data_IF_562539774737
#
_entry.id   IF_562539774737
#
_cell.length_a   1.000
_cell.length_b   1.000
_cell.length_c   1.000
_cell.angle_alpha   90.00
_cell.angle_beta   90.00
_cell.angle_gamma   90.00
#
_symmetry.space_group_name_H-M   'P 1'
#
loop_
_entity.id
_entity.type
_entity.pdbx_description
1 polymer ?
#
# COMPACT_ATOMS: atom_id res chain seq x y z
N UNK A 1 16.58 15.24 6.71
CA UNK A 1 17.86 14.56 6.37
C UNK A 1 18.73 14.99 4.81
N UNK A 2 19.92 14.95 5.05
CA UNK A 2 20.63 15.21 4.01
C UNK A 2 21.65 14.29 4.04
N UNK A 3 21.79 13.45 2.83
CA UNK A 3 22.36 12.28 3.00
C UNK A 3 22.95 12.02 1.32
N UNK A 4 24.35 11.55 1.51
CA UNK A 4 25.31 11.21 0.11
C UNK A 4 25.42 9.64 0.00
N UNK A 5 24.61 9.17 -0.53
CA UNK A 5 24.81 7.57 -0.99
C UNK A 5 25.77 7.49 -2.05
N UNK A 6 27.26 6.92 -1.68
CA UNK A 6 27.90 6.15 -2.59
C UNK A 6 27.63 4.79 -3.08
N UNK A 7 28.60 4.63 -4.36
CA UNK A 7 29.03 3.60 -4.90
C UNK A 7 27.36 3.15 -4.64
N UNK A 8 26.30 3.24 -5.08
CA UNK A 8 25.26 2.63 -4.94
C UNK A 8 25.00 1.44 -6.39
N UNK A 9 24.51 0.73 -6.53
CA UNK A 9 24.50 -0.25 -7.69
C UNK A 9 22.50 -0.40 -7.70
N UNK A 10 22.36 0.55 -8.95
CA UNK A 10 20.84 0.85 -9.23
C UNK A 10 20.15 -0.76 -9.66
N UNK A 11 19.07 -1.34 -8.69
CA UNK A 11 18.22 -2.22 -9.58
C UNK A 11 17.00 -1.92 -10.30
N UNK A 12 16.64 -1.21 -11.09
CA UNK A 12 15.20 -0.40 -11.29
C UNK A 12 15.25 -0.62 -12.93
N UNK A 13 14.80 -1.31 -13.32
CA UNK A 13 14.60 -2.12 -14.46
C UNK A 13 13.75 -0.26 -15.58
N UNK A 14 13.12 0.95 -14.75
CA UNK A 14 12.65 1.94 -15.41
C UNK A 14 13.67 2.84 -15.27
N UNK A 15 14.62 2.52 -14.31
CA UNK A 15 15.56 4.16 -13.94
C UNK A 15 16.48 3.87 -15.33
N UNK A 16 17.00 5.33 -15.75
CA UNK A 16 17.79 5.49 -17.03
C UNK A 16 19.32 5.03 -16.43
N UNK A 17 18.95 4.67 -14.89
CA UNK A 17 20.76 4.08 -14.42
C UNK A 17 20.78 3.34 -13.72
N UNK A 18 19.57 2.07 -14.36
CA UNK A 18 19.66 0.89 -13.86
C UNK A 18 20.84 0.29 -14.59
N UNK A 19 21.31 -0.94 -13.47
CA UNK A 19 22.80 -1.55 -13.85
C UNK A 19 23.56 -0.62 -13.62
N UNK A 20 23.66 0.11 -12.89
CA UNK A 20 24.60 1.05 -13.35
C UNK A 20 25.57 1.45 -11.48
N UNK A 21 26.77 1.62 -11.23
CA UNK A 21 27.25 2.23 -9.54
C UNK A 21 27.14 3.82 -10.25
N UNK A 22 26.11 4.18 -9.19
CA UNK A 22 26.09 5.79 -8.89
C UNK A 22 26.16 6.80 -7.45
N UNK A 23 26.14 7.35 -7.55
CA UNK A 23 26.28 8.45 -6.00
C UNK A 23 25.26 8.98 -5.91
N UNK A 24 24.45 8.81 -4.99
CA UNK A 24 22.41 9.59 -4.95
C UNK A 24 22.72 10.54 -4.08
N UNK A 25 22.46 12.03 -4.22
CA UNK A 25 22.66 12.84 -3.26
C UNK A 25 21.34 12.80 -2.98
N UNK A 26 20.91 13.18 -1.52
CA UNK A 26 19.77 13.23 -0.89
C UNK A 26 19.68 14.34 -0.38
N UNK A 27 18.71 15.68 -0.46
CA UNK A 27 18.61 16.80 0.39
C UNK A 27 16.73 17.02 0.48
N UNK A 28 17.00 17.08 2.16
CA UNK A 28 15.21 17.73 2.78
C UNK A 28 14.46 16.41 2.26
N UNK A 29 15.19 15.39 2.17
CA UNK A 29 13.92 14.04 1.95
C UNK A 29 13.84 13.74 0.06
N UNK A 30 14.43 14.36 0.03
CA UNK A 30 14.36 14.62 -2.16
C UNK A 30 15.59 13.92 -2.79
N UNK A 31 15.74 13.44 -3.66
CA UNK A 31 16.77 13.15 -4.62
C UNK A 31 17.23 14.25 -5.43
N UNK A 32 17.92 15.02 -4.97
CA UNK A 32 18.26 16.41 -5.66
C UNK A 32 19.59 15.89 -6.53
N UNK A 33 19.92 14.85 -6.70
CA UNK A 33 20.83 14.60 -7.82
C UNK A 33 21.63 12.96 -7.81
N UNK A 34 21.62 12.66 -9.21
CA UNK A 34 21.95 11.55 -9.36
C UNK A 34 23.09 11.50 -10.53
N UNK A 35 24.49 11.08 -10.12
CA UNK A 35 25.64 10.94 -10.92
C UNK A 35 26.63 9.76 -10.89
N UNK A 36 27.70 9.39 -11.34
CA UNK A 36 28.68 8.44 -11.40
C UNK A 36 29.90 8.86 -9.81
N UNK A 37 29.81 10.14 -9.77
CA UNK A 37 30.77 10.65 -8.75
C UNK A 37 30.08 11.85 -8.32
N UNK A 38 29.80 12.01 -6.72
CA UNK A 38 29.40 13.46 -6.46
C UNK A 38 30.12 13.40 -5.30
N UNK A 39 30.83 14.60 -5.35
CA UNK A 39 31.99 14.77 -4.05
C UNK A 39 31.17 16.28 -3.23
N UNK A 40 30.72 15.88 -2.22
CA UNK A 40 30.06 16.68 -0.79
C UNK A 40 30.70 16.61 0.52
N UNK A 41 31.30 17.33 1.09
CA UNK A 41 31.55 16.96 2.08
C UNK A 41 31.20 17.97 3.51
N UNK A 42 30.34 18.15 3.14
CA UNK A 42 29.32 18.91 3.85
C UNK A 42 27.81 18.37 4.55
N UNK A 43 27.49 16.90 3.75
CA UNK A 43 26.95 15.81 4.33
C UNK A 43 27.21 14.86 4.64
N UNK A 44 26.06 13.77 5.47
CA UNK A 44 26.74 12.82 6.17
C UNK A 44 27.26 11.63 4.80
N UNK A 45 27.78 10.96 4.48
CA UNK A 45 28.26 9.94 3.46
C UNK A 45 27.99 8.66 3.66
N UNK A 46 26.99 7.66 3.67
CA UNK A 46 26.73 6.31 3.72
C UNK A 46 27.69 5.77 2.46
N UNK A 47 28.85 4.95 2.14
CA UNK A 47 29.32 4.27 1.71
C UNK A 47 29.40 2.80 2.28
N UNK A 48 28.87 1.64 1.71
CA UNK A 48 28.59 0.60 2.01
C UNK A 48 29.40 -0.30 0.66
N UNK A 49 29.79 -1.46 1.46
CA UNK A 49 30.50 -2.46 0.27
C UNK A 49 29.26 -3.06 -0.27
N UNK A 50 28.88 -3.38 -1.23
CA UNK A 50 27.97 -3.98 -1.84
C UNK A 50 26.12 -3.16 -1.95
N UNK A 51 26.58 -2.42 -1.95
CA UNK A 51 25.47 -1.47 -1.69
C UNK A 51 24.76 -1.61 -3.05
N UNK A 52 23.18 -2.34 -3.22
CA UNK A 52 21.97 -2.38 -3.80
C UNK A 52 21.35 -1.86 -3.27
N UNK A 53 20.15 -0.39 -4.52
CA UNK A 53 19.03 -0.27 -4.30
C UNK A 53 18.19 -0.04 -5.03
N UNK A 54 16.54 -0.14 -4.97
CA UNK A 54 15.83 -0.25 -5.49
C UNK A 54 14.83 0.76 -5.57
N UNK A 55 13.39 0.97 -5.98
CA UNK A 55 12.33 1.62 -5.79
C UNK A 55 11.79 0.85 -4.06
N UNK A 56 11.06 1.20 -3.56
CA UNK A 56 10.46 0.50 -2.32
C UNK A 56 9.54 -0.18 -2.68
N UNK A 57 8.88 -1.14 -2.18
CA UNK A 57 8.74 -2.23 -2.43
C UNK A 57 6.63 -1.97 -2.10
N UNK A 58 5.99 -2.85 -2.74
CA UNK A 58 4.42 -2.88 -2.40
C UNK A 58 4.12 -4.18 -2.00
N UNK A 59 3.10 -4.29 -0.98
CA UNK A 59 2.59 -5.54 -0.33
C UNK A 59 1.10 -5.54 -0.91
N UNK A 60 0.65 -5.73 -1.84
CA UNK A 60 -1.25 -5.54 -2.53
C UNK A 60 -1.94 -6.43 -1.44
N UNK A 61 -1.60 -6.97 -0.01
CA UNK A 61 -2.68 -7.76 0.64
C UNK A 61 -2.14 -8.05 2.07
N UNK A 62 -2.29 -6.84 2.86
CA UNK A 62 -1.90 -7.00 4.32
C UNK A 62 -2.90 -6.84 5.08
N UNK A 63 -3.28 -7.36 6.45
CA UNK A 63 -4.12 -7.72 7.03
C UNK A 63 -3.46 -7.28 8.72
N UNK A 64 -3.35 -5.88 8.66
CA UNK A 64 -3.27 -5.35 10.37
C UNK A 64 -4.88 -5.66 10.95
N UNK A 65 -4.49 -5.71 12.56
CA UNK A 65 -6.03 -5.94 13.54
C UNK A 65 -6.51 -4.48 13.22
N UNK A 66 -5.77 -3.52 13.49
CA UNK A 66 -6.61 -1.82 13.63
C UNK A 66 -7.33 -1.75 12.86
N UNK A 67 -8.71 -1.32 12.93
CA UNK A 67 -9.58 -1.50 14.28
C UNK A 67 -9.93 -2.84 14.71
N UNK A 68 -10.15 -3.01 15.47
CA UNK A 68 -10.75 -4.10 16.60
C UNK A 68 -10.56 -5.18 16.78
N UNK A 69 -9.04 -5.12 16.56
CA UNK A 69 -8.03 -6.34 16.63
C UNK A 69 -6.67 -5.96 16.96
N UNK A 70 -6.41 -4.99 17.53
CA UNK A 70 -5.33 -4.40 18.26
C UNK A 70 -4.41 -5.36 18.80
N UNK A 71 -4.93 -6.44 19.24
CA UNK A 71 -3.69 -7.30 19.92
C UNK A 71 -3.71 -7.63 19.42
N UNK A 72 -3.37 -8.07 17.70
CA UNK A 72 -2.72 -8.70 16.56
C UNK A 72 -2.05 -7.72 16.18
N UNK A 73 -2.12 -6.63 15.54
CA UNK A 73 -1.16 -5.27 15.14
C UNK A 73 -1.92 -4.05 15.06
N UNK A 74 -0.84 -3.14 15.58
CA UNK A 74 -1.45 -1.79 15.27
C UNK A 74 -1.04 -1.14 13.91
N UNK A 75 -2.26 -0.63 13.01
CA UNK A 75 -1.78 0.03 12.09
C UNK A 75 -0.53 0.88 12.14
N UNK A 76 -0.13 1.58 13.32
CA UNK A 76 1.12 2.44 13.42
C UNK A 76 2.44 1.17 13.54
N UNK A 77 2.18 -0.46 14.48
CA UNK A 77 3.64 -0.85 14.47
C UNK A 77 3.79 -1.88 12.55
N UNK A 78 2.35 -2.11 12.54
CA UNK A 78 2.28 -2.68 11.15
C UNK A 78 3.22 -1.83 9.77
N UNK A 79 2.90 -0.36 10.29
CA UNK A 79 3.50 0.45 8.92
C UNK A 79 4.78 0.85 9.01
N UNK A 80 5.43 0.61 10.38
CA UNK A 80 6.90 0.86 11.12
C UNK A 80 7.74 -0.15 10.77
N UNK A 81 6.86 -1.42 11.02
CA UNK A 81 7.63 -3.03 10.41
C UNK A 81 8.23 -2.71 8.81
N UNK A 82 7.01 -2.49 7.91
CA UNK A 82 6.82 -2.10 6.95
C UNK A 82 8.51 -1.58 6.18
N UNK A 83 7.82 -0.47 7.04
CA UNK A 83 8.79 1.05 6.54
C UNK A 83 10.66 -0.13 6.44
N UNK A 84 10.78 -0.63 7.37
CA UNK A 84 11.94 -1.65 8.00
C UNK A 84 12.63 -2.28 6.90
N UNK A 85 11.20 -3.15 6.65
CA UNK A 85 11.27 -4.07 5.65
C UNK A 85 11.52 -3.31 3.83
N UNK A 86 11.64 -2.49 3.65
CA UNK A 86 11.79 -1.69 2.35
C UNK A 86 10.18 -1.59 1.72
N UNK A 87 9.37 -1.81 2.29
CA UNK A 87 7.61 -1.74 1.61
C UNK A 87 7.38 -0.14 1.85
N UNK A 88 7.34 0.72 0.74
CA UNK A 88 6.81 1.94 0.61
C UNK A 88 5.60 2.21 0.64
N UNK A 89 4.38 0.96 0.14
CA UNK A 89 3.14 0.82 0.11
C UNK A 89 2.63 -0.16 0.80
N UNK A 90 1.37 -0.44 1.44
CA UNK A 90 1.09 -1.84 1.53
C UNK A 90 -0.51 -1.11 1.01
N UNK A 91 -1.33 -2.11 1.16
CA UNK A 91 -2.84 -2.40 0.76
C UNK A 91 -3.06 -3.41 1.93
N UNK A 92 -4.50 -2.19 2.94
CA UNK A 92 -4.82 -3.14 3.86
C UNK A 92 -6.25 -3.91 3.13
N UNK A 93 -6.27 -4.91 3.74
CA UNK A 93 -7.52 -5.82 4.00
C UNK A 93 -8.43 -5.17 5.13
N UNK A 94 -9.80 -5.38 4.43
CA UNK A 94 -10.63 -4.85 4.44
C UNK A 94 -11.54 -5.58 6.50
N UNK A 95 -10.60 -6.50 6.18
CA UNK A 95 -11.03 -7.75 7.36
C UNK A 95 -10.84 -7.25 8.99
N UNK A 96 -11.62 -6.13 9.38
CA UNK A 96 -11.66 -5.61 10.64
C UNK A 96 -12.56 -5.45 11.41
N UNK A 97 -12.68 -4.72 12.46
CA UNK A 97 -13.59 -5.02 13.15
C UNK A 97 -14.26 -3.33 13.98
N UNK A 98 -15.27 -2.46 13.35
CA UNK A 98 -15.99 -2.85 12.11
C UNK A 98 -15.00 -3.09 10.88
N UNK A 99 -15.79 -3.70 9.79
CA UNK A 99 -15.30 -4.12 8.51
C UNK A 99 -15.41 -2.56 7.90
N UNK A 100 -14.04 -2.57 7.04
CA UNK A 100 -13.85 -1.28 6.19
C UNK A 100 -14.69 -1.46 5.12
N UNK A 101 -16.06 -0.93 5.45
CA UNK A 101 -17.20 -1.15 4.34
C UNK A 101 -18.18 0.07 4.39
N UNK A 102 -17.63 1.59 4.83
CA UNK A 102 -17.90 3.03 4.21
C UNK A 102 -17.10 3.84 4.72
N UNK A 103 -17.00 4.83 4.35
CA UNK A 103 -16.05 6.15 3.75
C UNK A 103 -15.60 6.47 5.07
N UNK A 104 -16.16 6.35 6.68
CA UNK A 104 -16.02 6.92 7.68
C UNK A 104 -14.74 6.20 8.29
N UNK A 105 -14.55 4.39 8.11
CA UNK A 105 -13.54 3.80 8.53
C UNK A 105 -12.50 4.06 7.18
N UNK A 106 -12.83 4.02 6.04
CA UNK A 106 -11.94 4.61 4.70
C UNK A 106 -10.98 5.42 5.29
N UNK A 107 -11.34 6.37 6.41
CA UNK A 107 -11.28 7.89 6.75
C UNK A 107 -10.15 8.14 8.24
N UNK A 108 -10.88 6.71 8.79
CA UNK A 108 -10.33 6.48 10.22
C UNK A 108 -8.80 6.16 9.70
N UNK A 109 -8.75 4.73 9.45
CA UNK A 109 -7.51 3.95 8.80
C UNK A 109 -6.34 4.96 8.30
N UNK A 110 -6.84 5.63 7.33
CA UNK A 110 -5.74 6.86 6.54
C UNK A 110 -5.09 7.57 7.79
N UNK A 111 -6.25 8.46 8.50
CA UNK A 111 -5.72 9.01 9.77
C UNK A 111 -4.60 8.58 10.96
N UNK A 112 -4.98 7.67 11.00
CA UNK A 112 -3.81 6.64 11.74
C UNK A 112 -2.07 6.28 11.10
N UNK A 113 -2.57 6.05 9.90
CA UNK A 113 -1.39 6.17 8.54
C UNK A 113 -0.56 7.66 8.16
N UNK A 114 -1.30 8.53 9.28
CA UNK A 114 -0.83 9.80 8.68
C UNK A 114 1.20 10.25 9.51
N UNK A 115 1.51 10.68 8.52
CA UNK A 115 2.64 11.30 8.98
C UNK A 115 4.12 9.82 8.88
N UNK A 116 3.65 8.97 8.40
CA UNK A 116 4.47 7.37 8.69
C UNK A 116 5.05 7.60 7.13
N UNK A 117 6.21 6.74 7.09
CA UNK A 117 7.39 6.49 5.96
C UNK A 117 6.82 5.51 4.72
N UNK A 118 5.91 4.63 5.07
CA UNK A 118 4.80 3.81 4.21
C UNK A 118 3.73 4.19 4.21
N UNK A 119 3.12 4.62 3.04
CA UNK A 119 1.59 4.88 2.72
C UNK A 119 0.69 3.48 2.59
N UNK A 120 0.01 3.77 3.52
CA UNK A 120 -1.41 2.63 3.58
C UNK A 120 -2.78 3.38 2.86
N UNK A 121 -2.66 2.10 1.94
CA UNK A 121 -3.60 2.08 0.97
C UNK A 121 -5.03 0.75 1.26
N UNK A 122 -6.20 1.58 1.52
CA UNK A 122 -6.97 0.56 2.16
C UNK A 122 -7.99 0.34 0.81
N UNK A 123 -8.36 -0.89 1.50
CA UNK A 123 -9.20 -2.15 0.30
C UNK A 123 -10.69 -1.99 1.28
N UNK A 124 -11.77 -1.16 0.36
CA UNK A 124 -12.84 -1.40 1.17
C UNK A 124 -13.50 -2.47 0.73
N UNK A 125 -14.54 -3.05 1.43
CA UNK A 125 -15.51 -4.33 1.71
C UNK A 125 -16.24 -4.36 0.35
N UNK A 126 -16.37 -5.22 -0.46
CA UNK A 126 -17.17 -4.99 -1.40
C UNK A 126 -18.75 -4.83 -1.24
N UNK A 127 -19.15 -5.64 0.22
CA UNK A 127 -20.40 -6.55 0.44
C UNK A 127 -20.01 -5.85 1.83
N UNK A 128 -21.00 -4.91 2.70
CA UNK A 128 -21.74 -4.89 4.00
C UNK A 128 -21.41 -5.76 5.06
N UNK A 129 -20.15 -5.72 5.96
CA UNK A 129 -20.01 -6.63 6.78
C UNK A 129 -19.50 -7.59 6.06
N UNK A 130 -18.78 -7.50 5.07
CA UNK A 130 -18.33 -8.77 4.20
C UNK A 130 -19.71 -10.25 3.95
N UNK A 131 -20.84 -9.75 3.98
CA UNK A 131 -21.91 -10.96 4.01
C UNK A 131 -22.09 -11.49 2.75
N UNK A 132 -21.64 -10.73 1.57
CA UNK A 132 -22.27 -10.88 0.75
C UNK A 132 -23.45 -10.80 -0.04
N UNK A 133 -24.52 -10.02 0.68
CA UNK A 133 -25.39 -9.65 0.73
C UNK A 133 -26.28 -8.70 -0.24
N UNK A 134 -25.52 -7.62 0.22
CA UNK A 134 -25.70 -6.41 0.15
C UNK A 134 -24.52 -5.68 -0.64
N UNK A 135 -24.33 -4.56 -1.12
CA UNK A 135 -22.52 -3.90 -1.61
C UNK A 135 -22.81 -2.77 -0.81
N UNK A 136 -21.44 -2.59 -0.74
CA UNK A 136 -20.96 -1.74 0.41
C UNK A 136 -20.80 -0.29 -0.59
N UNK A 137 -20.96 0.71 0.04
CA UNK A 137 -20.77 2.23 -0.28
C UNK A 137 -19.49 2.44 -0.94
N UNK A 138 -19.09 1.49 -2.20
CA UNK A 138 -17.53 1.78 -2.53
C UNK A 138 -17.19 3.28 -3.48
N UNK A 139 -18.26 3.73 -3.84
CA UNK A 139 -17.96 5.27 -4.47
C UNK A 139 -17.70 5.93 -3.10
N UNK A 140 -18.44 6.38 -2.09
CA UNK A 140 -17.92 7.26 -1.22
C UNK A 140 -16.47 6.81 -0.33
N UNK A 141 -16.26 4.99 -0.39
CA UNK A 141 -14.76 4.71 0.14
C UNK A 141 -14.18 4.92 -0.77
N UNK A 142 -14.10 5.09 -2.02
CA UNK A 142 -13.16 5.58 -2.93
C UNK A 142 -12.82 7.52 -3.13
N UNK A 143 -13.58 8.05 -2.50
CA UNK A 143 -13.45 9.40 -2.89
C UNK A 143 -13.04 9.52 -1.31
N UNK A 144 -12.75 8.90 -0.74
CA UNK A 144 -12.11 8.16 0.90
C UNK A 144 -11.04 8.17 0.84
N UNK A 145 -10.45 7.87 -0.11
CA UNK A 145 -9.58 7.20 -0.77
C UNK A 145 -9.03 5.23 -0.78
N UNK A 146 -9.69 4.76 -0.93
CA UNK A 146 -9.89 3.17 -0.91
C UNK A 146 -9.39 2.85 -2.04
N UNK A 147 -8.45 2.08 -2.75
CA UNK A 147 -7.85 1.81 -4.02
C UNK A 147 -8.83 0.68 -4.52
N UNK A 148 -9.07 -0.34 -3.96
CA UNK A 148 -9.90 -1.27 -4.20
C UNK A 148 -11.12 -1.95 -3.89
N UNK A 149 -11.70 -2.88 -3.93
CA UNK A 149 -12.70 -3.22 -3.43
C UNK A 149 -13.16 -5.24 -3.30
N UNK A 150 -13.20 -5.41 -2.39
CA UNK A 150 -13.29 -6.94 -2.09
C UNK A 150 -13.49 -7.55 -0.73
N UNK A 151 -14.19 -8.48 -0.82
CA UNK A 151 -14.24 -9.33 1.04
C UNK A 151 -13.33 -10.26 1.64
N UNK A 152 -11.70 -9.87 0.92
CA UNK A 152 -11.02 -10.59 1.49
C UNK A 152 -10.95 -12.27 1.57
N UNK A 153 -10.60 -12.93 1.10
CA UNK A 153 -11.09 -14.70 1.48
C UNK A 153 -12.46 -15.46 1.60
N UNK A 154 -13.28 -14.15 1.12
CA UNK A 154 -14.68 -14.81 1.33
C UNK A 154 -15.02 -14.56 -0.33
N UNK A 155 -16.29 -15.60 -0.89
CA UNK A 155 -16.45 -16.06 -2.35
C UNK A 155 -17.85 -14.96 -2.01
N UNK A 156 -17.90 -14.37 -2.90
CA UNK A 156 -19.72 -13.56 -3.01
C UNK A 156 -20.55 -14.81 -4.09
N UNK A 157 -21.20 -15.77 -3.59
CA UNK A 157 -22.35 -16.55 -3.87
C UNK A 157 -23.38 -16.04 -4.76
N UNK A 158 -23.87 -14.95 -4.86
CA UNK A 158 -24.69 -14.20 -5.54
C UNK A 158 -24.11 -13.51 -6.66
N UNK A 159 -23.85 -14.57 -7.90
CA UNK A 159 -23.50 -13.73 -9.09
C UNK A 159 -24.10 -12.58 -9.28
N UNK A 160 -25.05 -12.56 -9.39
CA UNK A 160 -25.84 -11.11 -9.44
C UNK A 160 -25.79 -9.85 -8.82
N UNK A 161 -25.25 -9.75 -8.03
CA UNK A 161 -24.56 -9.09 -6.98
C UNK A 161 -23.36 -8.79 -7.35
N UNK A 162 -22.64 -9.38 -8.17
CA UNK A 162 -21.45 -9.31 -8.24
C UNK A 162 -21.07 -9.06 -9.50
N UNK A 163 -22.32 -9.30 -10.35
CA UNK A 163 -22.42 -8.30 -11.58
C UNK A 163 -22.90 -7.31 -11.61
N UNK A 164 -23.51 -6.60 -10.69
CA UNK A 164 -24.06 -5.35 -10.74
C UNK A 164 -22.81 -4.58 -9.77
N UNK A 165 -22.38 -5.22 -8.68
CA UNK A 165 -20.94 -4.51 -8.33
C UNK A 165 -19.80 -4.18 -9.31
N UNK A 166 -19.74 -4.74 -10.51
CA UNK A 166 -18.99 -4.48 -11.89
C UNK A 166 -19.07 -3.42 -12.57
N UNK A 167 -20.78 -3.56 -12.50
CA UNK A 167 -21.15 -2.53 -13.39
C UNK A 167 -20.98 -0.89 -12.90
N UNK A 168 -21.23 -1.34 -11.78
CA UNK A 168 -21.44 -0.04 -10.88
C UNK A 168 -19.99 0.25 -10.35
N UNK A 169 -19.46 -0.44 -10.59
CA UNK A 169 -17.40 0.21 -10.60
C UNK A 169 -16.61 0.92 -11.43
N UNK A 170 -17.62 0.47 -12.52
CA UNK A 170 -17.34 1.06 -14.01
C UNK A 170 -17.21 2.92 -13.99
N UNK A 171 -18.16 2.97 -13.17
CA UNK A 171 -18.95 4.88 -13.15
C UNK A 171 -18.04 5.56 -12.52
N UNK A 172 -16.90 5.22 -11.97
CA UNK A 172 -15.89 5.37 -11.03
C UNK A 172 -14.47 4.61 -10.89
N UNK A 173 -14.05 3.84 -11.98
CA UNK A 173 -13.30 2.94 -12.35
C UNK A 173 -12.67 2.84 -11.49
N UNK A 174 -13.22 1.48 -10.49
CA UNK A 174 -12.70 1.26 -9.71
C UNK A 174 -12.39 -0.48 -9.50
N UNK A 175 -11.11 -0.69 -9.09
CA UNK A 175 -10.82 -2.19 -8.84
C UNK A 175 -11.28 -3.11 -8.26
N UNK A 176 -11.84 -4.02 -8.56
CA UNK A 176 -12.68 -5.39 -7.69
C UNK A 176 -12.04 -6.86 -7.76
N UNK A 177 -11.93 -7.01 -6.45
CA UNK A 177 -10.87 -8.35 -5.80
C UNK A 177 -11.99 -9.27 -5.61
N UNK A 178 -11.89 -9.86 -6.30
CA UNK A 178 -12.55 -11.62 -6.06
C UNK A 178 -11.55 -12.44 -5.77
N UNK A 179 -12.60 -13.07 -4.33
CA UNK A 179 -12.14 -14.40 -3.82
C UNK A 179 -12.64 -15.60 -5.06
N UNK A 180 -12.23 -16.30 -5.80
CA UNK A 180 -12.83 -17.00 -6.71
C UNK A 180 -12.75 -18.74 -6.12
N UNK A 181 -13.65 -19.14 -5.14
CA UNK A 181 -13.63 -20.31 -4.86
C UNK A 181 -15.41 -20.89 -4.57
N UNK A 182 -15.54 -21.93 -5.36
CA UNK A 182 -17.07 -22.61 -4.94
C UNK A 182 -16.68 -23.74 -3.65
N UNK A 183 -17.45 -23.65 -3.17
CA UNK A 183 -17.67 -24.36 -1.68
C UNK A 183 -17.84 -25.79 -1.85
N UNK A 184 -18.74 -25.89 -3.16
CA UNK A 184 -19.33 -26.88 -3.75
C UNK A 184 -17.92 -28.12 -3.94
N UNK A 185 -17.18 -27.70 -4.65
CA UNK A 185 -15.81 -28.29 -5.16
C UNK A 185 -14.95 -28.51 -3.89
#
# INVERSE_FOLDING_TARGET
MDLLIKNAFVVDPTSPFNNQKVDIKILKNIISEINTTIEDNQIENLNLNNLHISKGWMDSSVALGEPGFEERETISNGLEVAAKSGFTNIALQPNTNPVIDNQTIVSFVKSKAFGKATTLNPIGALTKQQEGKDIAEMFDMKNAGAIAFGDYKKSIDNTNLLKIALQYSQDFDALLLAFCIDANI
#
